data_IF_425800228703
#
_entry.id   IF_425800228703
#
_cell.length_a   1.000
_cell.length_b   1.000
_cell.length_c   1.000
_cell.angle_alpha   90.00
_cell.angle_beta   90.00
_cell.angle_gamma   90.00
#
_symmetry.space_group_name_H-M   'P 1'
#
loop_
_entity.id
_entity.type
_entity.pdbx_description
1 polymer ?
#
# COMPACT_ATOMS: atom_id res chain seq x y z
N UNK A 1 -22.52 10.67 -48.12
CA UNK A 1 -22.65 10.36 -46.71
C UNK A 1 -21.33 10.24 -45.90
N UNK A 2 -21.21 11.72 -45.36
CA UNK A 2 -20.35 11.80 -44.96
C UNK A 2 -20.35 12.36 -42.97
N UNK A 3 -20.10 10.71 -42.35
CA UNK A 3 -20.04 10.46 -40.96
C UNK A 3 -19.07 11.15 -40.40
N UNK A 4 -19.61 12.28 -40.20
CA UNK A 4 -19.08 13.61 -39.30
C UNK A 4 -18.53 13.10 -37.70
N UNK A 5 -17.05 12.60 -37.67
CA UNK A 5 -16.41 12.22 -36.39
C UNK A 5 -16.87 13.41 -35.68
N UNK A 6 -17.85 13.18 -34.48
CA UNK A 6 -18.37 14.62 -33.46
C UNK A 6 -17.24 14.58 -32.19
N UNK A 7 -16.76 15.75 -31.99
CA UNK A 7 -15.55 16.23 -31.27
C UNK A 7 -16.04 15.00 -29.87
N UNK A 8 -16.63 14.64 -29.34
CA UNK A 8 -16.93 13.69 -28.11
C UNK A 8 -16.87 12.13 -28.51
N UNK A 9 -16.53 12.01 -29.50
CA UNK A 9 -16.09 10.66 -30.19
C UNK A 9 -14.29 10.92 -30.17
N UNK A 10 -13.86 12.03 -30.47
CA UNK A 10 -12.75 12.26 -30.55
C UNK A 10 -11.69 12.16 -29.25
N UNK A 11 -12.68 12.78 -28.04
CA UNK A 11 -12.46 12.80 -26.79
C UNK A 11 -12.46 11.50 -26.02
N UNK A 12 -13.45 10.60 -26.67
CA UNK A 12 -13.66 9.16 -25.95
C UNK A 12 -12.40 8.09 -26.23
N UNK A 13 -11.91 8.04 -27.51
CA UNK A 13 -10.69 8.07 -28.24
C UNK A 13 -9.62 8.20 -27.57
N UNK A 14 -9.34 9.52 -27.51
CA UNK A 14 -8.27 10.21 -26.43
C UNK A 14 -7.85 9.72 -25.23
N UNK A 15 -8.98 9.08 -24.39
CA UNK A 15 -9.21 8.86 -23.75
C UNK A 15 -9.06 7.50 -23.02
N UNK A 16 -9.49 6.68 -24.05
CA UNK A 16 -9.47 5.23 -24.03
C UNK A 16 -7.45 4.72 -24.56
N UNK A 17 -7.14 5.31 -25.46
CA UNK A 17 -5.62 5.74 -25.88
C UNK A 17 -4.63 6.12 -24.73
N UNK A 18 -4.99 6.79 -23.93
CA UNK A 18 -4.34 7.18 -22.58
C UNK A 18 -4.52 6.11 -21.94
N UNK A 19 -5.63 5.65 -21.31
CA UNK A 19 -5.38 4.68 -20.31
C UNK A 19 -5.04 3.24 -21.38
N UNK A 20 -5.17 3.14 -22.35
CA UNK A 20 -4.51 1.70 -22.96
C UNK A 20 -3.12 2.23 -22.80
N UNK A 21 -2.51 3.23 -23.32
CA UNK A 21 -0.94 3.17 -23.17
C UNK A 21 -0.46 3.48 -21.93
N UNK A 22 -1.29 4.03 -20.75
CA UNK A 22 -0.89 3.74 -19.25
C UNK A 22 -0.96 2.27 -18.98
N UNK A 23 -1.91 1.46 -19.20
CA UNK A 23 -2.32 -0.16 -18.91
C UNK A 23 -1.09 -0.80 -20.24
N UNK A 24 -0.29 -0.23 -21.12
CA UNK A 24 0.61 -0.96 -21.74
C UNK A 24 2.09 -0.58 -21.15
N UNK A 25 2.14 0.11 -20.31
CA UNK A 25 3.72 0.37 -19.52
C UNK A 25 4.06 -0.37 -18.24
N UNK A 26 4.34 -2.05 -18.81
CA UNK A 26 5.34 -2.77 -17.62
C UNK A 26 5.72 -1.76 -17.14
N UNK A 27 5.88 -1.82 -15.86
CA UNK A 27 7.38 -1.57 -14.92
C UNK A 27 8.48 -2.14 -15.31
N UNK A 28 9.74 -1.45 -14.90
CA UNK A 28 10.82 -1.87 -15.44
C UNK A 28 10.92 -3.49 -14.80
N UNK A 29 10.69 -4.65 -15.18
CA UNK A 29 10.70 -5.78 -14.84
C UNK A 29 12.12 -6.09 -13.77
N UNK A 30 12.43 -6.86 -12.94
CA UNK A 30 13.66 -7.23 -12.25
C UNK A 30 14.54 -7.47 -13.71
N UNK A 31 16.12 -7.03 -13.98
CA UNK A 31 16.44 -8.03 -14.72
C UNK A 31 17.98 -8.63 -13.70
N UNK A 32 17.33 -10.07 -13.47
CA UNK A 32 18.75 -10.48 -13.02
C UNK A 32 18.67 -11.83 -14.13
N UNK A 33 19.44 -12.84 -13.75
CA UNK A 33 19.75 -14.35 -14.02
C UNK A 33 18.55 -15.00 -13.31
N UNK A 34 18.23 -16.15 -14.47
CA UNK A 34 16.99 -17.25 -13.46
C UNK A 34 17.99 -17.95 -12.05
N UNK A 35 17.15 -17.77 -10.98
CA UNK A 35 17.38 -18.67 -9.84
C UNK A 35 16.16 -19.12 -9.43
N UNK A 36 16.24 -19.69 -7.84
CA UNK A 36 15.06 -20.47 -7.57
C UNK A 36 13.41 -19.80 -7.24
N UNK A 37 13.75 -18.14 -7.11
CA UNK A 37 12.47 -17.77 -7.33
C UNK A 37 11.97 -16.41 -8.43
N UNK A 38 13.11 -16.91 -9.29
CA UNK A 38 12.69 -15.96 -10.63
C UNK A 38 12.95 -16.81 -12.02
N UNK A 39 12.28 -16.76 -13.16
CA UNK A 39 12.47 -18.08 -14.25
C UNK A 39 13.33 -16.93 -15.36
N UNK A 40 13.38 -15.75 -15.22
CA UNK A 40 14.29 -14.79 -16.42
C UNK A 40 13.41 -14.14 -16.49
N UNK A 41 11.96 -13.89 -16.48
CA UNK A 41 11.01 -13.67 -17.15
C UNK A 41 9.97 -13.23 -15.74
N UNK A 42 10.08 -13.44 -15.23
CA UNK A 42 8.81 -14.03 -13.96
C UNK A 42 8.86 -14.41 -11.99
N UNK A 43 8.57 -13.48 -11.15
CA UNK A 43 8.55 -14.41 -10.05
C UNK A 43 7.29 -15.53 -9.76
N UNK A 44 8.18 -16.10 -8.99
CA UNK A 44 6.86 -17.31 -8.67
C UNK A 44 7.43 -17.93 -7.22
N UNK A 45 6.10 -18.37 -6.62
CA UNK A 45 6.65 -18.79 -5.26
C UNK A 45 6.96 -19.86 -5.55
N UNK A 46 7.96 -20.97 -4.44
CA UNK A 46 8.51 -21.79 -4.29
C UNK A 46 7.47 -22.52 -4.02
N UNK A 47 6.40 -22.20 -2.90
CA UNK A 47 5.17 -23.47 -2.54
C UNK A 47 3.95 -22.73 -3.35
N UNK A 48 3.31 -23.82 -4.20
CA UNK A 48 1.93 -23.88 -4.64
C UNK A 48 1.18 -23.47 -3.56
N UNK A 49 0.60 -21.48 -3.85
CA UNK A 49 -0.08 -21.45 -2.90
C UNK A 49 -1.68 -21.58 -4.20
N UNK A 50 -2.92 -22.44 -3.81
CA UNK A 50 -3.82 -22.15 -4.58
C UNK A 50 -4.80 -21.59 -5.08
N UNK A 51 -4.97 -20.60 -6.29
CA UNK A 51 -5.57 -19.41 -6.37
C UNK A 51 -6.69 -19.35 -6.31
N UNK A 52 -7.93 -18.69 -5.60
CA UNK A 52 -9.07 -18.51 -5.60
C UNK A 52 -9.69 -18.17 -7.12
N UNK A 53 -10.80 -19.13 -7.62
CA UNK A 53 -11.48 -18.69 -8.86
C UNK A 53 -12.28 -17.41 -8.59
N UNK A 54 -12.85 -16.81 -9.58
CA UNK A 54 -14.00 -15.76 -9.50
C UNK A 54 -15.22 -15.95 -8.96
N UNK A 55 -15.46 -16.88 -8.91
CA UNK A 55 -16.63 -18.09 -8.24
C UNK A 55 -16.50 -18.02 -6.40
N UNK A 56 -15.10 -18.52 -6.19
CA UNK A 56 -14.42 -18.28 -4.99
C UNK A 56 -14.62 -17.02 -4.26
N UNK A 57 -14.00 -15.89 -4.90
CA UNK A 57 -14.29 -14.52 -4.34
C UNK A 57 -15.79 -14.35 -4.63
N UNK A 58 -16.67 -14.60 -5.55
CA UNK A 58 -18.16 -13.69 -5.18
C UNK A 58 -19.02 -14.77 -4.17
N UNK A 59 -18.31 -16.48 -3.73
CA UNK A 59 -18.42 -16.54 -2.47
C UNK A 59 -18.35 -16.06 -1.37
N UNK A 60 -16.91 -15.99 -1.24
CA UNK A 60 -16.37 -15.06 -0.14
C UNK A 60 -17.09 -14.36 0.37
N UNK A 61 -17.37 -13.15 -0.76
CA UNK A 61 -18.32 -11.77 -0.54
C UNK A 61 -19.91 -12.17 -0.26
N UNK A 62 -20.26 -13.48 -0.38
CA UNK A 62 -21.43 -13.67 0.16
C UNK A 62 -21.51 -14.05 1.40
N UNK A 63 -20.67 -14.53 1.70
CA UNK A 63 -20.58 -15.42 3.15
C UNK A 63 -19.68 -15.31 4.34
N UNK A 64 -19.09 -14.46 4.00
CA UNK A 64 -18.39 -13.52 5.29
C UNK A 64 -18.53 -13.22 6.02
N UNK A 65 -18.87 -12.97 6.94
CA UNK A 65 -19.59 -12.44 8.54
C UNK A 65 -18.39 -11.15 8.65
N UNK A 66 -18.77 -10.21 8.49
CA UNK A 66 -17.77 -8.75 8.40
C UNK A 66 -17.86 -8.71 9.75
N UNK A 67 -17.22 -8.23 10.28
CA UNK A 67 -17.02 -7.94 12.13
C UNK A 67 -17.86 -6.37 11.43
N UNK A 68 -18.30 -5.85 12.38
CA UNK A 68 -18.65 -4.08 12.22
C UNK A 68 -17.40 -3.42 12.46
N UNK A 69 -17.65 -2.96 11.13
CA UNK A 69 -16.49 -1.68 10.84
C UNK A 69 -16.99 -0.75 11.76
N UNK A 70 -16.37 -0.43 13.45
CA UNK A 70 -16.10 0.28 14.32
C UNK A 70 -15.93 2.06 13.29
N UNK A 71 -17.04 3.21 13.81
CA UNK A 71 -16.85 4.28 13.33
C UNK A 71 -15.38 5.32 13.68
N UNK A 72 -15.03 4.74 15.03
CA UNK A 72 -13.77 5.66 15.75
C UNK A 72 -13.56 4.84 17.19
N UNK A 73 -12.61 4.73 17.23
CA UNK A 73 -11.87 4.07 18.52
C UNK A 73 -10.80 5.08 19.11
N UNK A 74 -11.30 5.32 20.33
CA UNK A 74 -10.14 6.20 21.19
C UNK A 74 -8.61 5.52 21.31
N UNK A 75 -7.25 6.26 21.09
CA UNK A 75 -6.41 5.45 21.53
C UNK A 75 -5.44 6.43 21.73
N UNK A 76 -4.50 6.57 23.10
CA UNK A 76 -4.33 7.48 23.70
C UNK A 76 -2.75 7.78 22.88
N UNK A 77 -2.83 8.99 23.10
CA UNK A 77 -1.01 9.15 21.70
C UNK A 77 -0.18 8.50 22.34
N UNK A 78 1.05 8.11 21.63
CA UNK A 78 2.29 7.34 22.12
C UNK A 78 3.14 9.23 22.65
N UNK A 79 4.23 8.43 23.61
CA UNK A 79 4.65 9.57 23.64
C UNK A 79 5.75 9.78 22.58
N UNK A 80 6.11 11.02 22.32
CA UNK A 80 7.00 11.51 21.00
C UNK A 80 8.43 10.77 21.10
N UNK A 81 9.02 9.79 20.44
CA UNK A 81 9.96 9.20 20.34
C UNK A 81 11.49 9.74 20.31
N UNK A 82 12.15 9.25 20.59
CA UNK A 82 13.60 10.20 21.13
C UNK A 82 13.83 10.59 19.64
N UNK A 83 14.99 11.33 19.45
CA UNK A 83 15.07 11.62 18.38
C UNK A 83 16.24 10.76 17.33
N UNK A 84 17.01 10.00 18.21
CA UNK A 84 18.27 9.08 17.92
C UNK A 84 17.85 8.33 19.72
N UNK A 85 18.31 6.88 19.50
CA UNK A 85 18.45 6.11 20.30
C UNK A 85 20.28 5.97 20.78
N UNK A 86 20.58 5.56 22.19
CA UNK A 86 22.15 5.14 21.87
C UNK A 86 22.86 3.98 21.19
N UNK A 87 23.41 3.60 21.06
CA UNK A 87 24.30 2.62 20.07
C UNK A 87 23.93 1.39 21.43
N UNK A 88 23.24 0.33 20.71
CA UNK A 88 22.72 -0.49 21.77
C UNK A 88 21.40 -0.97 22.15
N UNK A 89 20.64 0.43 22.15
CA UNK A 89 19.08 0.94 22.53
C UNK A 89 18.46 -0.36 21.31
N UNK A 90 17.04 -0.26 21.39
CA UNK A 90 16.05 -0.54 20.17
C UNK A 90 14.66 0.04 21.31
N UNK A 91 14.09 0.38 20.27
CA UNK A 91 12.49 0.80 20.18
C UNK A 91 11.73 0.58 18.77
N UNK A 92 10.82 -0.12 19.34
CA UNK A 92 9.42 -0.18 18.88
C UNK A 92 8.60 0.81 18.94
N UNK A 93 8.14 1.96 18.29
CA UNK A 93 6.82 2.28 18.29
C UNK A 93 5.54 1.84 17.04
N UNK A 94 4.99 1.18 17.50
CA UNK A 94 3.71 0.83 16.63
C UNK A 94 2.84 2.29 16.12
N UNK A 95 2.69 2.80 15.11
CA UNK A 95 2.04 4.01 14.81
C UNK A 95 0.40 3.26 14.14
N UNK A 96 0.25 2.53 13.40
CA UNK A 96 -0.91 1.58 13.00
C UNK A 96 -0.67 0.86 11.83
N UNK A 97 -1.50 -0.04 11.70
CA UNK A 97 -1.58 -1.29 10.94
C UNK A 97 -0.29 -1.94 10.35
N UNK A 98 0.32 -1.46 9.60
CA UNK A 98 1.66 -2.21 9.08
C UNK A 98 3.03 -0.75 9.17
N UNK A 99 2.58 0.24 10.00
CA UNK A 99 3.34 1.36 10.32
C UNK A 99 3.83 1.27 11.16
N UNK A 100 5.37 1.05 11.53
CA UNK A 100 6.18 0.87 12.89
C UNK A 100 7.82 1.70 12.48
N UNK A 101 7.64 2.95 13.48
CA UNK A 101 8.58 3.40 13.60
C UNK A 101 9.58 2.56 14.09
N UNK A 102 10.99 2.16 13.69
CA UNK A 102 12.07 0.96 14.18
C UNK A 102 13.18 2.14 14.27
N UNK A 103 13.68 2.12 15.88
CA UNK A 103 14.58 2.71 16.19
C UNK A 103 15.60 1.39 16.43
N UNK A 104 17.33 1.69 16.02
CA UNK A 104 18.27 0.43 16.28
C UNK A 104 19.40 1.41 16.53
N UNK A 105 19.46 1.55 18.42
CA UNK A 105 20.56 2.72 18.14
C UNK A 105 20.04 4.01 17.31
N UNK A 106 21.34 4.59 16.89
CA UNK A 106 21.57 5.85 16.19
C UNK A 106 20.50 5.61 15.13
N UNK A 107 20.42 4.33 14.18
CA UNK A 107 19.26 4.73 12.99
C UNK A 107 17.74 4.40 13.09
N UNK A 108 17.46 5.15 12.18
CA UNK A 108 15.35 5.69 12.24
C UNK A 108 14.79 4.64 11.07
N UNK A 109 14.59 3.17 11.02
CA UNK A 109 13.58 2.75 9.87
C UNK A 109 12.18 2.63 9.93
N UNK A 110 11.30 3.41 9.01
CA UNK A 110 10.02 3.40 9.06
C UNK A 110 9.62 2.20 7.56
N UNK A 111 8.63 1.68 8.37
CA UNK A 111 7.78 0.61 7.60
C UNK A 111 6.24 0.94 6.77
N UNK A 112 6.30 0.46 5.68
CA UNK A 112 4.89 0.81 4.80
C UNK A 112 4.19 1.79 5.79
N UNK A 113 4.65 3.41 5.11
CA UNK A 113 4.14 4.45 6.31
C UNK A 113 2.97 4.78 5.59
N UNK A 114 1.75 4.73 6.39
CA UNK A 114 0.76 5.40 6.00
C UNK A 114 -0.19 6.51 7.76
N UNK A 115 -0.18 7.66 6.66
CA UNK A 115 -0.96 8.61 7.43
C UNK A 115 -2.04 8.89 7.04
N UNK A 116 -2.08 8.69 5.50
CA UNK A 116 -4.04 9.17 5.01
C UNK A 116 -5.09 8.50 6.03
N UNK A 117 -5.79 9.28 5.71
CA UNK A 117 -7.34 9.13 6.44
C UNK A 117 -8.07 7.64 5.79
N UNK A 118 -7.48 7.48 4.26
CA UNK A 118 -8.32 6.05 3.63
C UNK A 118 -6.82 5.34 2.85
N UNK A 119 -6.99 4.28 3.40
CA UNK A 119 -5.81 3.21 2.04
C UNK A 119 -6.79 3.23 0.83
N UNK A 120 -6.81 3.98 -0.33
CA UNK A 120 -7.84 4.07 -1.27
C UNK A 120 -7.01 4.87 -2.31
N UNK A 121 -7.33 4.66 -3.69
CA UNK A 121 -6.99 5.72 -4.65
C UNK A 121 -7.80 6.28 -4.57
N UNK A 122 -9.24 6.44 -4.00
CA UNK A 122 -10.13 8.12 -3.89
C UNK A 122 -9.83 8.23 -2.26
N UNK A 123 -10.38 9.49 -2.64
CA UNK A 123 -10.26 10.46 -1.14
C UNK A 123 -11.73 9.86 -0.44
N UNK A 124 -12.61 9.55 -1.12
CA UNK A 124 -13.94 9.57 -1.24
C UNK A 124 -14.64 8.54 -0.21
N UNK A 125 -13.96 7.06 -1.26
CA UNK A 125 -14.47 5.87 -1.45
C UNK A 125 -12.77 4.96 -0.73
N UNK A 126 -13.50 3.21 -0.01
CA UNK A 126 -12.57 2.76 0.31
C UNK A 126 -12.05 2.84 1.73
N UNK A 127 -11.45 1.49 2.81
CA UNK A 127 -11.09 1.82 3.83
C UNK A 127 -11.01 2.92 4.51
N UNK A 128 -11.66 3.92 5.19
CA UNK A 128 -11.36 4.89 6.51
C UNK A 128 -10.60 4.35 8.01
N UNK A 129 -9.20 4.86 8.16
CA UNK A 129 -9.16 4.52 9.55
C UNK A 129 -10.37 4.92 10.27
N UNK A 130 -9.68 3.96 11.86
CA UNK A 130 -10.94 4.64 12.73
C UNK A 130 -10.26 5.10 13.73
N UNK A 131 -8.84 5.10 14.16
CA UNK A 131 -8.68 6.14 15.28
C UNK A 131 -7.76 7.16 14.50
N UNK A 132 -6.86 7.64 15.15
CA UNK A 132 -5.44 8.96 15.31
C UNK A 132 -4.45 7.60 14.75
N UNK A 133 -3.22 8.23 13.94
CA UNK A 133 -2.36 7.31 13.85
C UNK A 133 -1.10 7.40 15.19
N UNK A 134 -1.02 6.42 16.22
CA UNK A 134 -0.15 6.21 17.27
C UNK A 134 0.98 7.37 17.50
N UNK A 135 1.67 8.21 16.58
CA UNK A 135 2.38 9.16 16.62
C UNK A 135 1.99 10.06 15.45
N UNK A 136 1.81 11.53 16.19
CA UNK A 136 1.53 12.84 14.51
C UNK A 136 2.84 12.10 13.38
N UNK A 137 2.41 12.86 12.00
CA UNK A 137 3.33 12.91 11.42
C UNK A 137 4.64 14.16 11.30
N UNK A 138 3.98 15.24 11.78
CA UNK A 138 5.09 16.12 12.25
C UNK A 138 6.41 15.77 13.98
N UNK A 139 5.81 14.56 14.55
CA UNK A 139 6.76 14.36 15.03
C UNK A 139 7.64 13.01 15.10
N UNK A 140 7.77 12.75 14.12
CA UNK A 140 8.72 11.52 13.41
C UNK A 140 10.14 12.13 13.44
N UNK A 141 10.74 11.10 14.15
CA UNK A 141 12.07 11.78 14.41
C UNK A 141 12.86 11.75 12.62
N UNK A 142 14.41 12.26 12.55
CA UNK A 142 14.78 12.11 11.10
C UNK A 142 14.79 10.83 10.49
N UNK A 143 14.21 9.93 9.60
CA UNK A 143 13.93 8.57 9.00
C UNK A 143 15.23 8.28 8.45
N UNK A 144 16.41 7.84 8.61
CA UNK A 144 17.28 6.93 7.60
C UNK A 144 16.82 6.21 7.08
N UNK A 145 15.96 5.42 6.61
CA UNK A 145 15.10 4.12 5.87
C UNK A 145 13.97 4.08 5.94
N UNK A 146 12.87 3.88 5.01
CA UNK A 146 11.70 3.42 4.76
C UNK A 146 11.82 2.17 3.74
N UNK A 147 10.63 1.12 4.72
CA UNK A 147 11.14 -0.49 4.29
C UNK A 147 8.95 -0.27 3.62
N UNK A 148 9.23 -0.63 1.99
CA UNK A 148 8.19 -0.79 1.69
C UNK A 148 8.03 -2.69 1.46
N UNK A 149 6.87 -3.23 1.89
CA UNK A 149 6.87 -4.26 1.64
C UNK A 149 6.23 -5.00 -0.12
N UNK A 150 5.04 -4.25 0.17
CA UNK A 150 4.41 -3.99 -1.44
C UNK A 150 3.83 -2.72 -1.63
N UNK A 151 3.32 -3.09 -2.78
CA UNK A 151 2.53 -1.68 -3.52
C UNK A 151 0.87 -1.80 -3.30
N UNK A 152 0.23 -2.26 -1.98
CA UNK A 152 -1.04 -1.81 -1.69
C UNK A 152 -1.21 -0.43 -1.33
N UNK A 153 -2.23 0.01 -0.96
CA UNK A 153 -3.01 1.55 -0.37
C UNK A 153 -2.69 1.43 0.63
N UNK A 154 -2.78 0.34 1.54
CA UNK A 154 -2.19 -0.37 3.21
C UNK A 154 -0.85 0.00 3.40
N UNK A 155 -0.07 0.26 2.49
CA UNK A 155 1.52 -0.04 2.69
C UNK A 155 2.35 1.13 2.19
N UNK A 156 1.65 1.68 1.66
CA UNK A 156 2.27 3.07 0.70
C UNK A 156 2.11 4.57 1.35
#
# INVERSE_FOLDING_TARGET
>A
MERILTPGFLLAMALVAVFAGALARRPAGHSGPPGEHFDGERFHNLVDAPHGSVLDFLAMRATTDYARWERWIEVAPASAPRRRLATGEVRATFINHATVLLQVGPVNVLTDPVWSERASPLSWAGPRRVHRPGLRYEDLPPIDAVVLSHNHYDHL
#
